data_IF_686868948324
#
_entry.id   IF_686868948324
#
_cell.length_a   1.000
_cell.length_b   1.000
_cell.length_c   1.000
_cell.angle_alpha   90.00
_cell.angle_beta   90.00
_cell.angle_gamma   90.00
#
_symmetry.space_group_name_H-M   'P 1'
#
loop_
_entity.id
_entity.type
_entity.pdbx_description
1 polymer ?
#
# COMPACT_ATOMS: atom_id res chain seq x y z
N UNK A 1 22.12 9.23 3.62
CA UNK A 1 21.83 9.96 4.75
C UNK A 1 21.61 11.57 5.21
N UNK A 2 22.22 12.50 4.82
CA UNK A 2 22.03 13.80 4.85
C UNK A 2 20.78 14.20 4.17
N UNK A 3 20.25 13.67 2.91
CA UNK A 3 18.88 14.34 2.25
C UNK A 3 18.12 13.85 2.77
N UNK A 4 17.57 12.45 3.79
CA UNK A 4 16.85 11.58 4.76
C UNK A 4 16.52 12.63 5.45
N UNK A 5 17.82 12.97 6.30
CA UNK A 5 17.66 13.42 7.55
C UNK A 5 17.14 14.96 7.67
N UNK A 6 17.22 15.38 6.45
CA UNK A 6 17.06 16.86 5.87
C UNK A 6 15.40 16.69 5.88
N UNK A 7 14.86 16.11 5.02
CA UNK A 7 13.74 15.84 4.84
C UNK A 7 12.72 15.43 5.50
N UNK A 8 13.25 14.71 6.74
CA UNK A 8 12.43 14.25 7.74
C UNK A 8 12.55 15.64 8.64
N UNK A 9 13.42 15.83 9.36
CA UNK A 9 13.85 17.40 10.34
C UNK A 9 12.78 18.46 9.56
N UNK A 10 13.14 18.83 8.76
CA UNK A 10 12.08 20.09 7.99
C UNK A 10 10.82 19.69 7.98
N UNK A 11 10.31 18.07 8.13
CA UNK A 11 8.73 18.27 8.01
C UNK A 11 7.96 18.18 9.29
N UNK A 12 9.10 17.41 10.24
CA UNK A 12 8.72 17.03 11.50
C UNK A 12 8.32 18.65 12.28
N UNK A 13 9.51 19.07 11.65
CA UNK A 13 9.77 20.59 12.35
C UNK A 13 8.53 21.70 12.14
N UNK A 14 7.69 21.30 10.80
CA UNK A 14 6.97 22.22 10.47
C UNK A 14 5.80 21.86 10.20
N UNK A 15 5.00 20.22 10.80
CA UNK A 15 4.15 19.72 11.16
C UNK A 15 3.73 19.17 12.47
N UNK A 16 5.04 18.92 13.37
CA UNK A 16 4.68 18.23 14.60
C UNK A 16 4.04 18.76 15.64
N UNK A 17 2.52 18.66 16.36
CA UNK A 17 2.36 18.88 17.59
C UNK A 17 2.09 17.79 18.14
N UNK A 18 1.99 17.86 19.64
CA UNK A 18 2.59 16.94 20.24
C UNK A 18 0.45 16.56 20.92
N UNK A 19 -0.33 17.33 20.66
CA UNK A 19 -1.42 16.24 20.89
C UNK A 19 -2.08 16.20 19.49
N UNK A 20 -1.94 16.73 18.45
CA UNK A 20 -2.21 16.03 16.95
C UNK A 20 -1.38 14.42 16.62
N UNK A 21 -0.07 14.84 16.68
CA UNK A 21 0.73 13.37 16.92
C UNK A 21 -0.07 11.81 18.24
N UNK A 22 -0.22 12.76 19.22
CA UNK A 22 -0.91 11.55 20.53
C UNK A 22 -2.25 11.18 19.85
N UNK A 23 -3.23 12.11 19.56
CA UNK A 23 -4.73 11.48 18.73
C UNK A 23 -4.38 10.68 17.62
N UNK A 24 -3.52 11.10 16.96
CA UNK A 24 -4.00 10.22 15.90
C UNK A 24 -3.09 8.88 16.33
N UNK A 25 -1.92 8.48 17.10
CA UNK A 25 -1.60 7.63 17.32
C UNK A 25 -1.96 6.54 18.48
N UNK A 26 -2.96 7.24 19.51
CA UNK A 26 -4.29 6.61 19.80
C UNK A 26 -4.99 5.84 19.39
N UNK A 27 -5.74 6.79 18.34
CA UNK A 27 -6.65 6.52 17.33
C UNK A 27 -6.59 4.84 16.53
N UNK A 28 -5.12 5.18 16.06
CA UNK A 28 -4.47 4.21 15.03
C UNK A 28 -4.27 2.74 16.37
N UNK A 29 -4.05 3.41 17.28
CA UNK A 29 -3.57 1.41 17.93
C UNK A 29 -4.56 1.18 18.41
N UNK A 30 -6.69 2.20 18.69
CA UNK A 30 -7.61 1.73 18.95
C UNK A 30 -7.79 1.14 18.14
N UNK A 31 -7.70 1.54 16.82
CA UNK A 31 -8.10 0.83 14.92
C UNK A 31 -7.85 -0.89 15.09
N UNK A 32 -6.31 -0.45 15.56
CA UNK A 32 -5.67 -2.00 15.33
C UNK A 32 -6.16 -2.61 15.86
N UNK A 33 -5.98 -2.41 17.42
CA UNK A 33 -6.05 -3.51 18.33
C UNK A 33 -7.50 -3.86 18.19
N UNK A 34 -8.35 -2.87 17.81
CA UNK A 34 -9.79 -3.10 17.56
C UNK A 34 -9.72 -4.46 16.40
N UNK A 35 -9.66 -4.01 15.40
CA UNK A 35 -9.12 -5.43 14.19
C UNK A 35 -8.52 -6.69 14.10
N UNK A 36 -7.57 -6.77 15.37
CA UNK A 36 -7.43 -7.87 15.89
C UNK A 36 -7.60 -8.35 16.78
N UNK A 37 -8.45 -7.68 17.88
CA UNK A 37 -9.29 -8.30 18.58
C UNK A 37 -10.81 -8.65 18.26
N UNK A 38 -11.34 -8.50 16.84
CA UNK A 38 -13.01 -9.09 16.72
C UNK A 38 -12.12 -9.74 14.85
N UNK A 39 -10.92 -9.51 14.78
CA UNK A 39 -10.94 -9.94 12.97
C UNK A 39 -11.55 -9.62 12.13
N UNK A 40 -11.75 -7.77 12.10
CA UNK A 40 -12.95 -7.09 11.32
C UNK A 40 -12.81 -7.47 9.98
N UNK A 41 -11.87 -7.12 9.28
CA UNK A 41 -11.40 -7.61 8.41
C UNK A 41 -11.93 -9.22 7.76
N UNK A 42 -11.17 -9.79 7.95
CA UNK A 42 -11.53 -11.54 7.92
C UNK A 42 -13.06 -11.95 8.28
N UNK A 43 -13.74 -11.82 9.43
CA UNK A 43 -14.86 -12.52 9.55
C UNK A 43 -15.93 -11.11 9.48
N UNK A 44 -15.91 -9.95 9.03
CA UNK A 44 -17.26 -9.28 8.73
C UNK A 44 -16.66 -8.53 7.48
N UNK A 45 -16.11 -8.51 7.05
CA UNK A 45 -15.70 -7.57 5.40
C UNK A 45 -16.04 -8.42 4.27
N UNK A 46 -14.68 -9.29 4.20
CA UNK A 46 -14.45 -10.61 4.07
C UNK A 46 -15.90 -11.28 3.69
N UNK A 47 -16.89 -11.89 3.74
CA UNK A 47 -17.99 -12.95 3.90
C UNK A 47 -18.63 -12.09 2.93
N UNK A 48 -18.54 -11.17 2.49
CA UNK A 48 -19.02 -10.25 1.69
C UNK A 48 -18.66 -9.87 -0.27
N UNK A 49 -17.82 -10.77 0.10
CA UNK A 49 -16.75 -11.13 -1.15
C UNK A 49 -17.82 -11.06 -2.25
N UNK A 50 -17.11 -10.33 -3.30
CA UNK A 50 -18.34 -10.97 -4.46
C UNK A 50 -19.62 -9.79 -4.69
N UNK A 51 -20.15 -8.57 -3.17
CA UNK A 51 -21.04 -8.30 -3.21
C UNK A 51 -20.80 -6.74 -2.97
N UNK A 52 -21.86 -6.17 -3.60
CA UNK A 52 -21.68 -4.73 -3.41
C UNK A 52 -21.56 -3.98 -1.98
N UNK A 53 -21.71 -4.84 -1.14
CA UNK A 53 -21.93 -4.77 0.28
C UNK A 53 -19.81 -4.14 0.85
N UNK A 54 -19.36 -5.14 0.45
CA UNK A 54 -18.00 -5.25 0.32
C UNK A 54 -17.02 -4.03 0.04
N UNK A 55 -17.48 -3.38 -0.65
CA UNK A 55 -17.04 -1.98 -1.54
C UNK A 55 -17.61 -0.93 -0.61
N UNK A 56 -19.19 -0.81 0.29
CA UNK A 56 -19.97 -0.20 0.83
C UNK A 56 -18.78 -0.13 2.25
N UNK A 57 -18.17 -1.40 2.89
CA UNK A 57 -17.54 -1.49 4.39
C UNK A 57 -16.60 -0.98 3.88
N UNK A 58 -15.36 -1.43 3.10
CA UNK A 58 -14.15 -0.96 2.94
C UNK A 58 -14.45 0.25 2.36
N UNK A 59 -14.72 1.14 1.61
CA UNK A 59 -15.19 2.89 1.72
C UNK A 59 -15.31 3.36 3.02
N UNK A 60 -16.19 2.22 3.46
CA UNK A 60 -16.48 3.10 5.20
C UNK A 60 -15.66 3.49 5.95
N UNK A 61 -14.83 2.29 6.23
CA UNK A 61 -13.40 1.90 7.21
C UNK A 61 -12.76 3.03 6.42
N UNK A 62 -12.16 3.00 5.36
CA UNK A 62 -11.28 3.99 5.05
C UNK A 62 -11.49 5.67 5.00
N UNK A 63 -13.07 5.95 4.76
CA UNK A 63 -13.46 6.93 4.90
C UNK A 63 -13.32 7.62 6.54
N UNK A 64 -13.99 7.08 7.53
CA UNK A 64 -13.76 7.17 8.67
C UNK A 64 -12.33 7.32 9.01
N UNK A 65 -11.46 6.30 8.67
CA UNK A 65 -9.85 6.74 9.17
C UNK A 65 -9.32 7.78 8.84
N UNK A 66 -9.60 7.76 7.46
CA UNK A 66 -9.00 9.07 6.65
C UNK A 66 -9.35 10.08 6.78
N UNK A 67 -11.20 10.10 7.32
CA UNK A 67 -11.43 12.06 7.66
C UNK A 67 -11.38 11.90 9.20
N UNK A 68 -11.45 11.37 9.95
CA UNK A 68 -11.42 11.26 11.18
C UNK A 68 -9.38 11.66 11.49
N UNK A 69 -8.55 11.86 11.25
CA UNK A 69 -7.33 11.82 11.31
C UNK A 69 -6.68 13.38 10.23
N UNK A 70 -7.93 13.34 9.32
CA UNK A 70 -7.28 14.38 8.60
C UNK A 70 -8.46 15.99 9.49
N UNK A 71 -9.06 15.51 10.30
CA UNK A 71 -10.00 16.33 11.04
C UNK A 71 -8.74 16.76 12.49
N UNK A 72 -8.43 15.62 12.70
CA UNK A 72 -7.37 15.94 14.04
C UNK A 72 -6.55 17.20 13.42
N UNK A 73 -5.66 16.96 12.01
CA UNK A 73 -5.24 17.82 11.26
C UNK A 73 -5.03 19.41 11.36
N UNK A 74 -6.65 19.21 10.79
CA UNK A 74 -7.00 20.70 10.62
C UNK A 74 -7.92 21.28 12.21
N UNK A 75 -8.13 20.73 12.54
CA UNK A 75 -8.28 21.31 14.23
C UNK A 75 -6.54 21.75 14.86
N UNK A 76 -6.15 21.05 15.05
CA UNK A 76 -4.57 21.08 15.60
C UNK A 76 -3.88 22.44 14.79
N UNK A 77 -3.89 22.65 13.15
CA UNK A 77 -3.53 23.41 12.25
C UNK A 77 -4.22 24.60 11.95
N UNK A 78 -5.49 24.75 12.45
CA UNK A 78 -6.72 25.83 12.61
C UNK A 78 -7.00 25.71 11.21
N UNK A 79 -6.77 24.87 9.98
CA UNK A 79 -7.27 24.83 8.73
C UNK A 79 -8.26 24.92 8.09
N UNK A 80 -9.75 25.11 9.11
CA UNK A 80 -10.77 24.54 8.89
C UNK A 80 -11.46 25.02 7.73
N UNK A 81 -11.27 25.90 7.06
CA UNK A 81 -11.16 26.24 5.39
C UNK A 81 -11.17 25.14 4.67
N UNK A 82 -10.44 24.32 4.66
CA UNK A 82 -9.87 23.49 4.11
C UNK A 82 -11.37 22.35 3.66
N UNK A 83 -12.01 22.05 4.55
CA UNK A 83 -13.02 21.20 4.36
C UNK A 83 -14.12 21.32 4.06
N UNK A 84 -14.36 22.89 3.72
CA UNK A 84 -15.42 23.96 3.33
C UNK A 84 -15.25 23.83 1.60
N UNK A 85 -13.73 23.30 1.40
CA UNK A 85 -13.50 23.26 -0.36
C UNK A 85 -13.90 22.43 -1.24
N UNK A 86 -14.66 22.77 -2.24
CA UNK A 86 -15.01 21.49 -3.03
C UNK A 86 -14.01 20.79 -3.76
N UNK A 87 -12.85 21.46 -3.80
CA UNK A 87 -11.61 20.64 -4.05
C UNK A 87 -10.88 19.83 -3.32
N UNK A 88 -11.51 19.90 -1.48
CA UNK A 88 -10.86 18.62 -0.88
C UNK A 88 -12.10 17.67 -0.85
N UNK A 89 -12.71 17.54 -1.13
CA UNK A 89 -14.01 16.91 -1.13
C UNK A 89 -14.31 15.93 -2.51
N UNK A 90 -13.47 16.89 -3.22
CA UNK A 90 -13.61 16.10 -4.71
C UNK A 90 -12.61 15.11 -4.93
N UNK A 91 -11.35 15.47 -4.23
CA UNK A 91 -9.94 14.79 -4.32
C UNK A 91 -9.81 13.89 -3.56
N UNK A 92 -10.21 14.01 -2.12
CA UNK A 92 -10.29 13.23 -0.93
C UNK A 92 -11.24 12.26 -1.40
N UNK A 93 -12.77 12.07 -1.87
CA UNK A 93 -13.78 11.22 -2.04
C UNK A 93 -13.46 10.33 -3.48
N UNK A 94 -12.77 11.14 -4.51
CA UNK A 94 -12.28 9.98 -5.29
C UNK A 94 -11.07 9.42 -4.71
N UNK A 95 -9.89 9.30 -4.04
CA UNK A 95 -9.14 8.84 -3.69
C UNK A 95 -9.47 7.40 -2.88
N UNK A 96 -11.03 7.64 -2.07
CA UNK A 96 -11.59 6.74 -1.20
C UNK A 96 -12.00 5.97 -2.06
N UNK A 97 -12.59 6.44 -3.17
CA UNK A 97 -13.65 5.77 -4.37
C UNK A 97 -12.88 4.55 -4.41
N UNK A 98 -11.49 5.07 -4.87
CA UNK A 98 -10.74 4.40 -6.14
C UNK A 98 -10.08 3.35 -4.93
N UNK A 99 -9.79 3.53 -3.64
CA UNK A 99 -9.20 2.96 -2.67
C UNK A 99 -10.19 1.68 -2.28
N UNK A 100 -11.47 1.98 -2.01
CA UNK A 100 -12.35 1.06 -1.49
C UNK A 100 -12.71 0.06 -3.13
N UNK A 101 -12.47 0.64 -4.73
CA UNK A 101 -12.76 0.11 -5.78
C UNK A 101 -11.27 -1.40 -5.78
N UNK A 102 -10.45 -1.01 -5.62
CA UNK A 102 -8.98 -1.47 -5.94
C UNK A 102 -9.17 -2.68 -4.26
N UNK A 103 -9.47 -2.74 -3.33
CA UNK A 103 -9.54 -3.62 -2.07
C UNK A 103 -10.81 -4.42 -2.43
N UNK A 104 -12.25 -4.45 -3.08
CA UNK A 104 -13.27 -4.98 -3.31
C UNK A 104 -13.22 -5.66 -4.51
N UNK A 105 -12.60 -5.22 -5.80
CA UNK A 105 -12.84 -5.95 -7.33
C UNK A 105 -12.73 -7.26 -7.30
N UNK A 106 -13.43 -7.70 -7.85
CA UNK A 106 -13.47 -9.31 -8.18
C UNK A 106 -13.26 -9.90 -9.21
N UNK A 107 -13.58 -9.04 -10.54
CA UNK A 107 -14.08 -8.93 -11.78
C UNK A 107 -13.00 -10.28 -12.23
N UNK A 108 -11.41 -10.26 -11.49
CA UNK A 108 -10.24 -11.05 -12.17
C UNK A 108 -10.99 -12.34 -12.02
N UNK A 109 -11.88 -12.77 -11.35
CA UNK A 109 -12.29 -14.08 -11.12
C UNK A 109 -12.53 -14.85 -12.45
N UNK A 110 -14.01 -13.66 -13.13
CA UNK A 110 -14.19 -14.71 -14.36
C UNK A 110 -13.15 -14.92 -15.85
N UNK A 111 -11.79 -14.47 -15.59
CA UNK A 111 -11.35 -14.18 -16.32
C UNK A 111 -10.07 -15.24 -15.77
N UNK A 112 -9.56 -15.67 -14.81
CA UNK A 112 -9.30 -16.70 -14.33
C UNK A 112 -10.09 -18.29 -14.47
N UNK A 113 -11.28 -17.94 -15.16
CA UNK A 113 -11.98 -19.32 -15.46
C UNK A 113 -12.55 -19.79 -16.73
N UNK A 114 -11.81 -18.98 -17.21
CA UNK A 114 -11.82 -19.15 -18.89
C UNK A 114 -10.65 -20.71 -19.06
N UNK A 115 -11.53 -21.07 -19.88
CA UNK A 115 -11.05 -22.51 -20.70
C UNK A 115 -9.31 -22.48 -20.78
N UNK A 116 -9.25 -21.36 -21.24
CA UNK A 116 -7.76 -20.78 -21.55
C UNK A 116 -6.38 -21.53 -20.56
N UNK A 117 -6.88 -21.11 -19.15
CA UNK A 117 -6.65 -20.95 -17.90
C UNK A 117 -6.77 -22.06 -17.01
N UNK A 118 -7.76 -23.30 -17.31
CA UNK A 118 -7.91 -24.09 -16.92
C UNK A 118 -6.76 -25.14 -15.64
N UNK A 119 -5.78 -25.36 -16.66
CA UNK A 119 -4.42 -26.20 -16.13
C UNK A 119 -3.83 -25.18 -14.66
N UNK A 120 -4.19 -23.95 -15.37
CA UNK A 120 -3.37 -22.95 -14.63
C UNK A 120 -4.24 -22.06 -13.54
N UNK A 121 -5.43 -22.47 -13.13
CA UNK A 121 -6.46 -21.77 -12.72
C UNK A 121 -5.88 -20.60 -11.64
N UNK A 122 -5.03 -21.43 -10.30
CA UNK A 122 -4.92 -20.73 -9.22
C UNK A 122 -3.53 -20.01 -9.63
N UNK A 123 -3.17 -20.13 -10.56
CA UNK A 123 -1.87 -19.08 -10.95
C UNK A 123 -2.31 -17.90 -11.78
N UNK A 124 -3.00 -17.99 -12.44
CA UNK A 124 -3.89 -17.28 -13.23
C UNK A 124 -4.81 -16.44 -12.57
N UNK A 125 -5.50 -17.02 -11.56
CA UNK A 125 -5.73 -16.21 -10.60
C UNK A 125 -5.68 -15.24 -9.66
N UNK A 126 -4.64 -15.49 -9.21
CA UNK A 126 -3.68 -14.54 -8.46
C UNK A 126 -2.43 -13.60 -9.12
N UNK A 127 -2.01 -13.82 -10.67
CA UNK A 127 -1.79 -13.18 -11.53
C UNK A 127 -2.86 -11.86 -12.25
N UNK A 128 -3.95 -12.47 -12.24
CA UNK A 128 -4.74 -11.25 -12.70
C UNK A 128 -5.49 -10.57 -11.67
N UNK A 129 -5.59 -11.11 -10.05
CA UNK A 129 -6.24 -10.40 -8.92
C UNK A 129 -4.72 -8.93 -9.17
N UNK A 130 -3.73 -9.47 -9.07
CA UNK A 130 -2.25 -8.27 -8.79
C UNK A 130 -2.24 -7.97 -9.70
N UNK A 131 -2.39 -7.75 -11.47
CA UNK A 131 -2.71 -7.03 -12.12
C UNK A 131 -4.11 -6.20 -12.95
N UNK A 132 -5.46 -6.47 -11.61
CA UNK A 132 -6.34 -5.95 -11.91
C UNK A 132 -6.30 -4.37 -11.10
N UNK A 133 -5.14 -4.03 -10.65
CA UNK A 133 -4.70 -2.74 -9.90
C UNK A 133 -4.76 -1.47 -11.04
N UNK A 134 -4.11 -2.39 -12.62
CA UNK A 134 -4.34 -1.52 -13.90
C UNK A 134 -5.45 -0.87 -13.85
N UNK A 135 -6.95 -1.45 -13.89
CA UNK A 135 -8.34 -1.60 -13.89
C UNK A 135 -8.44 -0.49 -12.88
N UNK A 136 -7.99 -1.04 -11.61
CA UNK A 136 -9.02 0.18 -10.43
C UNK A 136 -7.98 0.90 -9.93
N UNK A 137 -6.56 1.04 -10.34
CA UNK A 137 -5.78 2.52 -9.72
C UNK A 137 -5.63 3.15 -10.74
N UNK A 138 -4.98 2.35 -12.39
CA UNK A 138 -3.95 3.31 -13.35
C UNK A 138 -4.93 4.01 -14.03
N UNK A 139 -6.34 3.44 -14.43
CA UNK A 139 -7.19 3.27 -15.25
C UNK A 139 -7.78 5.19 -14.42
N UNK A 140 -8.57 5.07 -13.60
CA UNK A 140 -8.98 6.03 -13.09
C UNK A 140 -8.18 7.41 -12.37
N UNK A 141 -7.16 6.78 -11.75
CA UNK A 141 -6.02 7.90 -11.71
C UNK A 141 -5.64 8.59 -13.09
N UNK A 142 -5.50 8.32 -14.21
CA UNK A 142 -4.61 8.62 -15.43
C UNK A 142 -6.09 9.71 -16.18
N UNK A 143 -7.73 9.41 -15.66
CA UNK A 143 -8.45 9.70 -16.07
C UNK A 143 -9.10 11.28 -15.31
N UNK A 144 -8.87 10.97 -14.32
CA UNK A 144 -8.82 12.13 -13.14
C UNK A 144 -7.66 12.78 -13.59
N UNK A 145 -6.44 12.79 -13.37
CA UNK A 145 -5.49 13.87 -14.06
C UNK A 145 -5.76 14.51 -15.10
N UNK A 146 -6.13 13.24 -15.87
CA UNK A 146 -6.65 14.25 -18.08
C UNK A 146 -7.39 15.12 -17.51
N UNK A 147 -8.38 14.72 -16.80
CA UNK A 147 -9.40 15.79 -17.05
C UNK A 147 -9.75 16.72 -15.89
N UNK A 148 -9.43 16.39 -14.42
CA UNK A 148 -9.63 17.19 -13.23
C UNK A 148 -8.35 17.75 -12.50
N UNK A 149 -6.99 17.27 -12.81
CA UNK A 149 -5.63 17.77 -11.98
C UNK A 149 -4.46 17.56 -13.32
N UNK A 150 -4.91 18.05 -14.27
CA UNK A 150 -4.43 17.84 -15.42
C UNK A 150 -2.59 19.17 -14.89
N UNK A 151 -1.95 18.79 -14.40
CA UNK A 151 -0.75 19.22 -14.03
C UNK A 151 0.66 19.59 -14.96
N UNK A 152 1.06 20.84 -15.09
CA UNK A 152 2.51 20.71 -15.73
C UNK A 152 3.54 19.75 -15.59
N UNK A 153 3.35 18.92 -14.15
CA UNK A 153 4.51 18.35 -13.43
C UNK A 153 4.16 17.22 -13.62
N UNK A 154 5.09 15.92 -13.38
CA UNK A 154 4.80 14.74 -13.93
C UNK A 154 3.45 13.93 -13.07
N UNK A 155 3.22 12.94 -13.99
CA UNK A 155 2.20 12.20 -13.29
C UNK A 155 2.02 11.41 -11.56
N UNK A 156 1.24 12.24 -11.01
CA UNK A 156 1.49 11.77 -9.57
C UNK A 156 3.13 10.95 -9.07
N UNK A 157 4.32 11.82 -9.22
CA UNK A 157 5.00 11.39 -8.77
C UNK A 157 6.14 10.91 -9.64
N UNK A 158 5.66 10.08 -10.80
CA UNK A 158 6.44 9.13 -12.24
C UNK A 158 7.55 10.40 -12.35
N UNK A 159 8.25 11.37 -11.25
CA UNK A 159 9.05 12.02 -11.72
C UNK A 159 11.03 11.35 -11.51
N UNK A 160 11.50 11.20 -12.58
CA UNK A 160 13.02 10.75 -12.08
C UNK A 160 13.78 11.66 -11.05
N UNK A 161 14.49 10.63 -10.21
CA UNK A 161 15.32 11.03 -9.36
C UNK A 161 16.61 9.81 -9.35
N UNK A 162 17.29 10.68 -9.54
CA UNK A 162 19.11 10.20 -9.86
C UNK A 162 19.47 10.18 -8.41
N UNK A 163 19.40 10.86 -7.83
CA UNK A 163 20.33 11.15 -6.72
C UNK A 163 19.68 10.64 -5.47
N UNK A 164 18.58 9.77 -4.90
CA UNK A 164 18.16 8.91 -3.77
C UNK A 164 18.63 8.12 -3.85
N UNK A 165 19.17 7.01 -4.65
CA UNK A 165 19.05 5.46 -4.60
C UNK A 165 19.94 5.37 -3.53
N UNK A 166 21.43 5.72 -2.88
CA UNK A 166 22.31 5.47 -2.06
C UNK A 166 21.20 5.63 -0.51
N UNK A 167 20.09 6.40 -0.30
CA UNK A 167 19.39 6.72 0.67
C UNK A 167 18.45 5.39 0.59
N UNK A 168 17.42 5.44 -0.64
CA UNK A 168 16.31 3.90 -0.59
C UNK A 168 17.09 2.99 -0.31
N UNK A 169 18.40 2.52 -0.77
CA UNK A 169 19.42 1.87 -0.47
C UNK A 169 19.76 0.63 0.84
N UNK A 170 20.34 2.32 1.68
CA UNK A 170 20.47 2.36 2.86
C UNK A 170 19.03 1.98 3.94
N UNK A 171 17.56 2.26 3.46
CA UNK A 171 16.48 1.84 4.13
C UNK A 171 16.19 0.57 3.98
N UNK A 172 16.26 0.27 2.75
CA UNK A 172 16.22 -1.35 1.94
C UNK A 172 17.47 -2.22 2.77
N UNK A 173 18.57 -1.85 3.15
CA UNK A 173 19.35 -3.02 3.93
C UNK A 173 19.29 -2.70 5.42
N UNK A 174 18.36 -1.68 6.33
CA UNK A 174 18.16 -1.90 7.57
C UNK A 174 16.96 -3.21 7.50
N UNK A 175 16.19 -2.54 6.52
CA UNK A 175 15.37 -4.20 6.69
C UNK A 175 15.65 -5.24 6.63
N UNK A 176 16.90 -5.78 6.22
CA UNK A 176 17.00 -7.39 6.00
C UNK A 176 17.31 -7.98 7.37
N UNK A 177 18.08 -7.34 8.69
CA UNK A 177 18.05 -8.25 9.56
C UNK A 177 16.28 -8.09 10.80
N UNK A 178 15.83 -7.07 10.17
CA UNK A 178 14.45 -7.05 10.40
C UNK A 178 13.59 -8.36 10.31
N UNK A 179 13.47 -8.25 8.55
CA UNK A 179 12.74 -9.10 7.90
C UNK A 179 13.43 -10.64 8.02
N UNK A 180 14.65 -10.66 7.78
CA UNK A 180 15.82 -11.97 8.60
C UNK A 180 14.89 -12.33 9.72
N UNK A 181 15.18 -11.82 11.04
CA UNK A 181 13.99 -12.20 11.86
C UNK A 181 13.25 -12.38 12.10
N UNK A 182 12.21 -11.76 11.06
CA UNK A 182 10.54 -11.78 11.22
C UNK A 182 10.48 -13.30 9.95
N UNK A 183 11.38 -13.73 9.79
CA UNK A 183 11.59 -15.07 9.03
C UNK A 183 11.23 -16.30 9.54
N UNK A 184 12.03 -16.50 10.54
CA UNK A 184 11.75 -17.49 11.76
C UNK A 184 10.42 -17.04 12.58
N UNK A 185 9.64 -16.33 12.25
CA UNK A 185 8.28 -16.49 13.26
C UNK A 185 7.02 -17.34 11.96
N UNK A 186 6.16 -18.18 13.00
CA UNK A 186 5.47 -18.95 12.24
C UNK A 186 4.18 -18.03 11.74
N UNK A 187 3.85 -17.29 11.83
CA UNK A 187 3.00 -15.81 10.91
C UNK A 187 2.98 -15.62 10.21
N UNK A 188 4.67 -15.53 9.96
CA UNK A 188 5.63 -15.04 8.27
C UNK A 188 5.38 -16.45 7.95
N UNK A 189 5.58 -17.53 8.22
CA UNK A 189 5.93 -18.48 7.33
C UNK A 189 4.16 -18.92 6.92
N UNK A 190 3.18 -18.65 7.64
CA UNK A 190 2.02 -18.99 7.23
C UNK A 190 1.92 -17.86 6.00
N UNK A 191 2.35 -16.96 5.66
CA UNK A 191 1.75 -15.84 4.72
C UNK A 191 2.70 -15.98 3.82
N UNK A 192 4.08 -16.34 3.65
CA UNK A 192 4.71 -15.86 2.71
C UNK A 192 6.05 -17.58 2.25
N UNK A 193 6.49 -18.21 1.34
CA UNK A 193 6.14 -17.21 0.18
C UNK A 193 4.68 -16.94 -0.52
N UNK A 194 4.12 -16.47 -0.97
CA UNK A 194 2.97 -16.13 -1.41
C UNK A 194 2.78 -17.26 -2.71
N UNK A 195 4.15 -17.09 -3.92
CA UNK A 195 3.50 -18.14 -4.84
C UNK A 195 4.30 -19.42 -4.32
N UNK A 196 3.47 -20.31 -4.86
CA UNK A 196 3.29 -22.00 -4.02
C UNK A 196 3.41 -22.91 -5.01
N UNK A 197 3.90 -22.31 -6.36
CA UNK A 197 4.29 -23.00 -7.56
C UNK A 197 2.51 -23.52 -8.26
N UNK A 198 1.46 -24.24 -7.24
CA UNK A 198 0.41 -24.71 -7.91
C UNK A 198 0.23 -25.72 -9.08
N UNK A 199 1.47 -26.28 -9.31
CA UNK A 199 1.33 -26.98 -10.74
C UNK A 199 1.78 -26.45 -12.08
N UNK A 200 1.92 -24.87 -11.97
CA UNK A 200 1.53 -24.08 -13.12
C UNK A 200 2.94 -24.32 -14.38
N UNK A 201 3.80 -24.43 -13.52
CA UNK A 201 5.24 -24.97 -14.55
C UNK A 201 5.07 -26.18 -15.36
N UNK A 202 4.77 -27.36 -15.05
CA UNK A 202 4.22 -28.55 -15.36
C UNK A 202 2.97 -28.23 -16.31
N UNK A 203 2.06 -27.73 -15.88
CA UNK A 203 1.04 -27.65 -17.23
C UNK A 203 1.56 -26.45 -18.16
N UNK A 204 2.39 -25.55 -18.00
CA UNK A 204 2.71 -24.83 -19.23
C UNK A 204 3.92 -25.49 -20.29
N UNK A 205 4.69 -26.75 -19.52
CA UNK A 205 5.50 -27.36 -19.77
C UNK A 205 7.15 -26.38 -19.85
N UNK A 206 6.96 -25.69 -18.84
CA UNK A 206 8.14 -24.66 -18.41
C UNK A 206 9.07 -24.68 -17.18
N UNK A 207 10.39 -24.14 -16.78
CA UNK A 207 10.73 -24.41 -15.55
C UNK A 207 10.11 -23.79 -14.62
N UNK A 208 9.86 -24.21 -13.43
CA UNK A 208 9.51 -23.15 -12.13
C UNK A 208 9.71 -21.93 -12.00
N UNK A 209 11.11 -21.59 -12.44
CA UNK A 209 11.20 -20.37 -12.30
C UNK A 209 10.79 -19.41 -13.43
N UNK A 210 10.14 -19.82 -13.92
CA UNK A 210 9.86 -18.71 -15.40
C UNK A 210 8.35 -18.60 -14.57
N UNK A 211 7.69 -19.14 -14.14
CA UNK A 211 6.24 -18.99 -13.27
C UNK A 211 6.50 -18.28 -11.72
N UNK A 212 7.54 -18.90 -11.65
CA UNK A 212 8.24 -17.93 -10.60
C UNK A 212 8.37 -16.70 -10.13
N UNK A 213 9.07 -16.37 -11.75
CA UNK A 213 8.95 -14.98 -12.16
C UNK A 213 8.08 -14.12 -12.50
N UNK A 214 6.79 -14.89 -13.12
CA UNK A 214 6.20 -14.42 -13.69
C UNK A 214 5.27 -13.50 -12.82
N UNK A 215 5.19 -14.78 -11.84
CA UNK A 215 4.55 -14.18 -10.60
C UNK A 215 4.32 -12.86 -10.03
N UNK A 216 6.46 -13.20 -9.35
CA UNK A 216 6.83 -12.10 -8.82
C UNK A 216 6.30 -10.70 -9.57
N UNK A 217 6.79 -10.69 -11.10
CA UNK A 217 6.56 -9.61 -11.74
C UNK A 217 4.74 -8.72 -11.61
N UNK A 218 3.53 -9.70 -11.99
CA UNK A 218 2.33 -9.25 -11.75
C UNK A 218 2.73 -9.10 -9.97
N UNK A 219 3.11 -9.46 -9.14
CA UNK A 219 2.91 -9.17 -7.36
C UNK A 219 3.55 -7.86 -7.41
N UNK A 220 4.27 -7.85 -8.14
CA UNK A 220 5.31 -6.35 -7.58
C UNK A 220 5.06 -5.35 -7.96
N UNK A 221 4.13 -5.95 -10.02
CA UNK A 221 3.38 -4.71 -10.56
C UNK A 221 2.38 -4.01 -9.79
N UNK A 222 1.65 -4.52 -8.40
CA UNK A 222 0.01 -4.22 -8.07
C UNK A 222 1.02 -3.13 -6.34
N UNK A 223 2.45 -3.52 -6.22
CA UNK A 223 3.00 -2.45 -5.25
C UNK A 223 3.04 -1.23 -6.01
N UNK A 224 3.57 -1.46 -7.39
CA UNK A 224 3.52 0.21 -8.09
C UNK A 224 2.49 0.89 -8.11
N UNK A 225 1.55 0.03 -7.99
CA UNK A 225 -0.36 0.53 -8.32
C UNK A 225 -0.78 1.43 -6.66
N UNK A 226 -0.29 0.37 -5.55
CA UNK A 226 -0.19 1.17 -4.62
C UNK A 226 0.61 2.09 -3.58
N UNK A 227 1.13 2.47 -4.55
CA UNK A 227 2.60 3.14 -4.49
C UNK A 227 2.21 4.98 -5.18
N UNK A 228 1.35 4.48 -6.23
CA UNK A 228 0.71 5.56 -7.16
C UNK A 228 -0.70 6.03 -6.55
N UNK A 229 -1.05 5.23 -5.98
CA UNK A 229 -2.64 5.45 -5.11
C UNK A 229 -2.00 6.39 -3.75
N UNK A 230 -1.06 5.42 -2.79
CA UNK A 230 -1.26 6.00 -1.62
C UNK A 230 -0.38 7.44 -1.72
N UNK A 231 1.14 7.38 -2.51
CA UNK A 231 2.23 8.10 -1.98
C UNK A 231 2.42 9.58 -3.33
N UNK A 232 1.41 8.43 -4.54
CA UNK A 232 1.19 9.33 -5.46
C UNK A 232 -0.07 10.39 -5.64
N UNK A 233 -1.09 9.83 -5.56
CA UNK A 233 -2.48 10.58 -5.59
C UNK A 233 -2.56 10.96 -4.30
N UNK A 234 -2.56 10.21 -2.80
CA UNK A 234 -3.09 10.56 -1.24
C UNK A 234 -1.77 11.31 -0.63
N UNK A 235 -0.51 11.42 -1.15
CA UNK A 235 0.23 12.45 -0.60
C UNK A 235 0.49 13.38 -1.84
N UNK A 236 1.12 12.78 -2.65
CA UNK A 236 1.62 14.01 -3.98
C UNK A 236 0.65 14.79 -4.57
N UNK A 237 -0.57 14.36 -5.12
CA UNK A 237 -1.57 14.77 -5.47
C UNK A 237 -2.57 16.03 -4.60
N UNK A 238 -3.11 14.77 -2.74
CA UNK A 238 -3.45 15.59 -2.20
C UNK A 238 -2.45 17.42 -1.25
N UNK A 239 -1.49 16.64 -1.68
CA UNK A 239 -0.79 18.03 -1.22
C UNK A 239 -1.09 19.59 -1.66
N UNK A 240 -1.60 19.25 -3.14
CA UNK A 240 -2.19 20.76 -3.41
C UNK A 240 -3.16 21.17 -2.53
N UNK A 241 -4.11 20.41 -2.15
CA UNK A 241 -5.23 20.92 -1.37
C UNK A 241 -5.05 21.07 0.33
N UNK A 242 -3.93 19.53 0.85
CA UNK A 242 -4.00 19.48 2.40
C UNK A 242 -2.77 19.94 2.83
N UNK A 243 -1.30 20.47 2.01
CA UNK A 243 -0.71 20.87 2.00
C UNK A 243 0.30 19.79 2.68
N UNK A 244 0.71 19.57 4.11
CA UNK A 244 1.40 18.72 4.85
C UNK A 244 0.29 17.70 5.29
N UNK A 245 -0.82 18.62 5.27
CA UNK A 245 -2.03 17.30 6.04
C UNK A 245 -1.75 16.30 5.47
N UNK A 246 -1.86 16.05 4.41
CA UNK A 246 -1.92 14.91 3.14
C UNK A 246 -1.51 13.32 3.85
N UNK A 247 -0.24 13.97 4.44
CA UNK A 247 0.47 12.72 5.10
C UNK A 247 -0.14 11.72 5.64
N UNK A 248 -0.14 12.73 7.17
CA UNK A 248 -1.10 11.67 8.36
C UNK A 248 -2.34 10.60 7.99
N UNK A 249 -3.29 11.24 7.17
CA UNK A 249 -4.27 10.62 6.88
C UNK A 249 -4.25 9.98 5.66
N UNK A 250 -3.19 9.76 5.38
CA UNK A 250 -2.50 8.39 4.18
C UNK A 250 -1.56 7.52 4.62
N UNK A 251 -1.13 7.61 6.26
CA UNK A 251 -0.49 6.70 6.90
C UNK A 251 -1.80 5.98 7.23
N UNK A 252 -2.91 6.17 7.96
CA UNK A 252 -3.58 6.25 8.64
C UNK A 252 -4.74 4.87 7.84
N UNK A 253 -4.71 5.26 6.42
CA UNK A 253 -5.62 4.28 5.49
C UNK A 253 -4.47 3.28 5.41
N UNK A 254 -2.97 3.68 5.07
CA UNK A 254 -2.01 2.56 4.92
C UNK A 254 -2.34 1.39 5.71
N UNK A 255 -2.44 2.12 7.07
CA UNK A 255 -2.31 0.88 8.17
C UNK A 255 -3.29 -0.26 8.08
N UNK A 256 -4.72 0.74 8.08
CA UNK A 256 -5.91 -0.28 7.10
C UNK A 256 -5.99 -0.87 5.96
N UNK A 257 -5.33 -0.93 4.98
CA UNK A 257 -5.11 -1.87 4.18
C UNK A 257 -4.02 -2.97 4.60
N UNK A 258 -3.66 -2.79 5.38
CA UNK A 258 -2.69 -3.86 5.88
C UNK A 258 -3.30 -5.01 7.37
N UNK A 259 -4.69 -4.66 7.43
CA UNK A 259 -5.32 -5.15 8.13
C UNK A 259 -5.40 -6.88 7.73
N UNK A 260 -5.60 -7.77 8.57
CA UNK A 260 -5.29 -9.01 7.94
C UNK A 260 -4.26 -9.72 7.94
N UNK A 261 -3.72 -8.77 7.86
CA UNK A 261 -1.50 -9.60 8.12
C UNK A 261 -1.14 -9.70 9.49
N UNK A 262 -0.11 -9.96 9.36
CA UNK A 262 0.74 -9.85 10.37
C UNK A 262 1.12 -8.46 11.34
N UNK A 263 0.28 -8.74 12.83
CA UNK A 263 0.56 -7.55 13.63
C UNK A 263 1.54 -6.53 12.87
N UNK A 264 3.46 -7.02 12.84
CA UNK A 264 4.28 -6.82 12.71
C UNK A 264 4.43 -5.82 11.29
N UNK A 265 3.62 -6.44 10.72
CA UNK A 265 3.37 -5.85 9.15
C UNK A 265 2.63 -4.43 9.54
N UNK A 266 1.21 -4.53 9.81
CA UNK A 266 0.21 -3.55 9.76
C UNK A 266 1.20 -2.33 11.05
N UNK A 267 2.24 -2.54 12.20
CA UNK A 267 2.96 -1.41 12.64
C UNK A 267 3.78 -0.79 12.37
N UNK A 268 4.33 -1.47 10.94
CA UNK A 268 5.58 -1.72 9.97
C UNK A 268 4.91 -0.54 9.15
N UNK A 269 4.02 -0.94 8.64
CA UNK A 269 3.09 -0.21 7.50
C UNK A 269 2.48 1.63 7.90
N UNK A 270 2.45 1.71 9.40
CA UNK A 270 2.47 3.20 9.92
C UNK A 270 3.60 3.59 10.12
N UNK A 271 4.63 3.34 10.67
CA UNK A 271 6.25 3.52 10.41
C UNK A 271 6.60 3.49 8.71
N UNK A 272 6.59 3.13 8.11
CA UNK A 272 6.78 3.49 6.81
C UNK A 272 6.56 3.94 5.83
N UNK A 273 4.77 4.10 6.25
CA UNK A 273 3.93 4.85 5.88
C UNK A 273 4.63 6.29 6.06
N UNK A 274 4.53 6.75 7.56
CA UNK A 274 4.97 8.03 7.64
C UNK A 274 5.94 8.33 7.06
N UNK A 275 7.43 7.81 7.17
CA UNK A 275 8.88 7.83 6.66
C UNK A 275 8.52 8.08 5.03
N UNK A 276 7.96 7.34 4.19
CA UNK A 276 8.01 7.43 2.84
C UNK A 276 6.87 8.47 2.28
N UNK A 277 5.96 8.57 2.97
CA UNK A 277 5.15 9.94 3.08
C UNK A 277 5.66 10.97 2.70
N UNK A 278 6.36 11.13 4.05
CA UNK A 278 7.46 12.39 4.31
C UNK A 278 7.98 12.80 2.95
N UNK A 279 9.22 11.66 1.90
CA UNK A 279 9.62 11.59 1.19
C UNK A 279 8.74 11.71 -0.24
N UNK A 280 7.86 10.97 0.16
CA UNK A 280 7.22 11.80 -1.33
C UNK A 280 6.78 12.83 -1.22
N UNK A 281 6.07 13.29 -0.56
CA UNK A 281 5.69 14.84 0.06
C UNK A 281 7.15 15.84 -0.64
N UNK A 282 7.92 15.34 -0.12
CA UNK A 282 9.31 16.66 -0.25
C UNK A 282 10.04 16.52 -1.66
N UNK A 283 10.07 15.09 -1.98
CA UNK A 283 10.63 14.47 -3.22
C UNK A 283 9.37 15.33 -4.52
N UNK A 284 8.98 14.72 -4.11
CA UNK A 284 7.35 14.92 -5.29
C UNK A 284 7.94 13.51 -6.34
N UNK A 285 8.17 12.38 -5.54
CA UNK A 285 8.55 11.39 -6.30
C UNK A 285 8.17 10.24 -5.62
N UNK A 286 7.56 8.72 -6.54
CA UNK A 286 7.14 7.98 -5.92
C UNK A 286 7.85 6.52 -6.15
N UNK A 287 9.07 6.69 -7.03
CA UNK A 287 10.14 5.72 -7.47
C UNK A 287 11.08 5.51 -6.11
N UNK A 288 11.19 6.06 -4.92
CA UNK A 288 11.65 5.48 -3.84
C UNK A 288 11.06 4.89 -3.00
N UNK A 289 9.30 4.80 -2.94
CA UNK A 289 8.10 4.20 -1.95
C UNK A 289 8.24 2.78 -3.55
N UNK A 290 8.14 2.75 -4.45
CA UNK A 290 8.28 1.33 -5.06
C UNK A 290 9.15 0.70 -4.93
N UNK A 291 11.01 1.40 -4.79
CA UNK A 291 12.04 0.53 -4.37
C UNK A 291 12.09 -0.04 -3.23
N UNK A 292 11.68 0.38 -2.10
CA UNK A 292 11.43 0.12 -0.95
C UNK A 292 10.15 -0.83 -0.51
N UNK A 293 9.23 -1.06 -1.02
CA UNK A 293 7.84 -1.72 -1.50
C UNK A 293 8.38 -2.91 -2.12
N UNK A 294 8.87 -2.89 -3.32
CA UNK A 294 9.55 -3.85 -3.57
C UNK A 294 10.61 -4.89 -3.19
N UNK A 295 11.80 -3.90 -2.88
CA UNK A 295 12.66 -4.50 -2.18
C UNK A 295 12.10 -5.40 -0.72
N UNK A 296 11.44 -4.58 -0.13
CA UNK A 296 10.82 -5.49 1.24
C UNK A 296 9.75 -6.40 1.08
N UNK A 297 8.91 -6.71 -0.26
CA UNK A 297 8.08 -7.82 -0.30
C UNK A 297 9.31 -8.87 -1.32
N UNK A 298 10.12 -8.70 -2.12
CA UNK A 298 11.17 -9.69 -2.74
C UNK A 298 12.35 -10.00 -1.53
N UNK A 299 12.50 -9.55 -0.40
CA UNK A 299 13.16 -9.73 0.57
C UNK A 299 12.38 -10.57 1.49
N UNK A 300 10.87 -10.38 2.00
CA UNK A 300 10.25 -11.44 2.01
C UNK A 300 10.13 -12.93 2.15
N UNK A 301 9.73 -12.53 0.28
CA UNK A 301 9.37 -14.09 -0.30
C UNK A 301 10.71 -14.97 -0.21
N UNK A 302 11.97 -14.07 -0.15
CA UNK A 302 13.54 -14.72 -0.26
C UNK A 302 13.68 -15.32 0.92
N UNK A 303 13.29 -14.72 2.23
CA UNK A 303 13.12 -14.81 3.51
C UNK A 303 12.81 -16.49 3.88
N UNK A 304 11.25 -16.28 3.29
CA UNK A 304 10.10 -17.08 3.51
C UNK A 304 11.09 -18.77 2.48
N UNK A 305 11.48 -18.70 1.44
CA UNK A 305 12.06 -19.47 0.82
C UNK A 305 13.83 -19.87 1.21
N UNK A 306 13.98 -19.27 1.70
CA UNK A 306 15.38 -19.72 2.20
C UNK A 306 15.00 -20.72 3.87
N UNK A 307 14.19 -21.03 4.22
CA UNK A 307 13.43 -21.46 5.81
C UNK A 307 13.45 -22.52 5.45
N UNK A 308 11.98 -22.95 4.35
CA UNK A 308 11.60 -23.91 3.85
C UNK A 308 12.23 -24.88 3.52
N UNK A 309 13.69 -24.33 2.56
CA UNK A 309 14.71 -25.15 1.86
C UNK A 309 15.39 -25.31 2.73
N UNK A 310 15.95 -25.00 4.15
CA UNK A 310 16.59 -24.95 4.98
C UNK A 310 15.74 -26.58 6.37
N UNK A 311 14.26 -26.41 6.02
CA UNK A 311 13.55 -27.36 7.13
C UNK A 311 13.68 -29.00 5.95
N UNK A 312 13.52 -28.43 4.69
CA UNK A 312 13.45 -29.83 3.86
C UNK A 312 15.02 -30.86 4.06
N UNK A 313 15.56 -30.23 3.87
CA UNK A 313 17.15 -30.43 4.21
C UNK A 313 17.47 -31.25 5.55
N UNK A 314 16.73 -31.00 6.79
CA UNK A 314 16.97 -31.69 8.41
C UNK A 314 16.32 -32.97 8.12
#
# INVERSE_FOLDING_TARGET
>A
MRKLRTYLVDFIRADFRPGLYGVTALFLAACIAFNYAVDLEDSYIDPHRGTWIRFVLFLGLDAVVYYTVTLFWVLAHQQQALIRSFRFWLYSGFGMLVLAWWQDFTGYQGLATLPAFESVYRFAFHCFSNLSSVLTVWVPLALFYRWTDAQPSYFYGFRPDRGSLRMYGTMLLIMVPLIGWASFQPSFLETYPVYKGWGAAEALGVPEWVTALSFEACYGFDFVSTELLLRGFLVIGMAQVLGRGAVLPMVAVYACIHFGKPLGETLGSVLGGYILGILAYKSRTIWGGIAIHLGVAWLMELGAFLQTYSQQRQ
#
